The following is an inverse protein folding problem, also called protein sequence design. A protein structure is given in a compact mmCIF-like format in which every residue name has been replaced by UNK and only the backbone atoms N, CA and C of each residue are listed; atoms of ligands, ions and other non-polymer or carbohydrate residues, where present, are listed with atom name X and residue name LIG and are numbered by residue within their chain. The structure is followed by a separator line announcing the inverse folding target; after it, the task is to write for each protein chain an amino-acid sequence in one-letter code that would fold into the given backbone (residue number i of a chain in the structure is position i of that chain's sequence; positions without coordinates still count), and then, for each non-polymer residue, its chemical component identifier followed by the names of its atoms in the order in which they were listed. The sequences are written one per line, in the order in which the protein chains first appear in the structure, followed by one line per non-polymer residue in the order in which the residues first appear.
data_IF_703577433454
#
_entry.id   IF_703577433454
#
_cell.length_a   1.000
_cell.length_b   1.000
_cell.length_c   1.000
_cell.angle_alpha   90.00
_cell.angle_beta   90.00
_cell.angle_gamma   90.00
#
_symmetry.space_group_name_H-M   'P 1'
#
loop_
_entity.id
_entity.type
_entity.pdbx_description
1 polymer ?
#
# COMPACT_ATOMS: atom_id res chain seq x y z
N UNK A 1 -3.74 13.74 10.19
CA UNK A 1 -3.47 12.47 8.89
C UNK A 1 -4.72 13.20 8.06
N UNK A 2 -4.75 13.06 6.77
CA UNK A 2 -5.06 13.63 5.55
C UNK A 2 -5.13 12.27 4.74
N UNK A 3 -6.52 12.18 4.09
CA UNK A 3 -6.91 11.17 3.47
C UNK A 3 -6.18 11.17 1.88
N UNK A 4 -5.34 10.35 1.75
CA UNK A 4 -4.59 10.84 0.03
C UNK A 4 -5.08 9.18 -0.63
N UNK A 5 -5.61 8.05 -0.13
CA UNK A 5 -6.28 7.21 -1.06
C UNK A 5 -7.73 6.64 -0.47
N UNK A 6 -8.64 6.31 -1.11
CA UNK A 6 -9.82 5.63 -0.50
C UNK A 6 -10.22 4.71 -1.65
N UNK A 7 -9.73 3.16 -1.74
CA UNK A 7 -9.88 2.51 -3.03
C UNK A 7 -11.06 1.93 -2.60
N UNK A 8 -12.50 2.07 -2.58
CA UNK A 8 -13.70 1.32 -2.88
C UNK A 8 -14.25 0.50 -4.08
N UNK A 9 -13.90 -0.83 -3.33
CA UNK A 9 -13.84 -2.04 -4.84
C UNK A 9 -15.56 -1.26 -5.18
N UNK A 10 -15.58 -1.55 -6.70
CA UNK A 10 -17.28 -1.76 -6.77
C UNK A 10 -17.72 -3.19 -6.57
N UNK A 11 -17.00 -4.21 -5.98
CA UNK A 11 -17.96 -5.56 -5.13
C UNK A 11 -17.57 -5.31 -3.64
N UNK A 12 -18.51 -5.46 -3.11
CA UNK A 12 -18.89 -5.28 -1.22
C UNK A 12 -18.36 -6.11 -0.55
N UNK A 13 -18.02 -7.70 -1.59
CA UNK A 13 -17.27 -8.45 -0.41
C UNK A 13 -15.43 -8.05 -0.34
N UNK A 14 -15.24 -6.76 -1.38
CA UNK A 14 -13.82 -6.88 -1.58
C UNK A 14 -13.42 -5.95 -0.56
N UNK A 15 -11.94 -6.03 0.42
CA UNK A 15 -11.70 -4.97 1.12
C UNK A 15 -11.53 -3.35 0.61
N UNK A 16 -12.12 -2.28 1.15
CA UNK A 16 -11.81 -1.49 1.21
C UNK A 16 -10.54 -0.81 2.25
N UNK A 17 -9.39 -0.28 0.91
CA UNK A 17 -8.24 0.35 1.68
C UNK A 17 -8.09 1.50 1.65
N UNK A 18 -7.99 2.36 2.51
CA UNK A 18 -8.09 3.87 2.94
C UNK A 18 -6.38 4.11 3.34
N UNK A 19 -5.73 5.02 2.83
CA UNK A 19 -4.55 5.26 3.03
C UNK A 19 -4.54 6.95 3.77
N UNK A 20 -4.22 6.91 4.83
CA UNK A 20 -3.48 8.28 5.54
C UNK A 20 -2.29 8.48 5.47
N UNK A 21 -2.08 10.29 5.33
CA UNK A 21 -0.57 10.71 5.50
C UNK A 21 -0.73 11.90 6.56
N UNK A 22 0.56 11.79 6.89
CA UNK A 22 1.18 12.80 7.70
C UNK A 22 2.79 13.35 7.31
N UNK A 23 3.00 14.64 7.09
CA UNK A 23 4.32 14.83 7.15
C UNK A 23 4.58 14.95 9.13
N UNK A 24 5.54 14.44 9.71
CA UNK A 24 5.97 14.84 11.30
C UNK A 24 6.06 16.23 11.12
N UNK A 25 5.71 16.76 12.04
CA UNK A 25 6.06 17.91 12.68
C UNK A 25 7.65 18.23 13.55
N UNK A 26 8.32 16.58 13.65
CA UNK A 26 9.41 16.21 14.32
C UNK A 26 9.59 16.49 16.03
N UNK A 27 7.41 16.59 16.54
CA UNK A 27 7.65 16.40 17.70
C UNK A 27 6.98 14.80 17.96
N UNK A 28 6.86 14.10 17.02
CA UNK A 28 5.89 12.77 17.24
C UNK A 28 7.22 11.32 17.47
N UNK A 29 6.89 10.98 18.62
CA UNK A 29 8.06 10.51 19.23
C UNK A 29 7.42 8.38 18.78
N UNK A 30 6.57 8.57 18.44
CA UNK A 30 5.55 7.03 17.97
C UNK A 30 4.42 7.70 17.49
N UNK A 31 3.87 6.47 16.39
CA UNK A 31 2.77 6.60 15.64
C UNK A 31 1.82 5.47 16.02
N UNK A 32 0.77 4.90 15.63
CA UNK A 32 0.21 3.87 16.21
C UNK A 32 -1.49 3.96 15.46
N UNK A 33 -2.01 3.10 15.16
CA UNK A 33 -3.16 2.77 14.62
C UNK A 33 -4.12 2.02 15.49
N UNK A 34 -5.13 2.39 16.00
CA UNK A 34 -6.08 1.46 16.42
C UNK A 34 -6.86 1.16 15.60
N UNK A 35 -7.78 -0.02 15.26
CA UNK A 35 -9.05 -0.77 14.76
C UNK A 35 -10.33 -0.93 15.95
N UNK A 36 -11.48 -0.44 16.10
CA UNK A 36 -11.91 -0.40 16.73
C UNK A 36 -12.88 -1.51 17.00
N UNK A 37 -12.47 -2.61 15.63
CA UNK A 37 -13.74 -3.68 15.13
C UNK A 37 -13.26 -4.47 14.51
N UNK A 38 -13.34 -5.75 14.70
CA UNK A 38 -12.59 -6.83 13.93
C UNK A 38 -12.59 -6.75 12.80
N UNK A 39 -11.89 -7.42 11.96
CA UNK A 39 -11.87 -7.30 10.21
C UNK A 39 -11.66 -5.89 10.09
N UNK A 40 -10.56 -5.32 10.86
CA UNK A 40 -9.35 -4.30 9.95
C UNK A 40 -7.81 -4.65 10.53
N UNK A 41 -7.03 -4.55 9.41
CA UNK A 41 -5.71 -4.90 9.79
C UNK A 41 -5.04 -3.30 8.96
N UNK A 42 -4.05 -3.01 8.98
CA UNK A 42 -3.31 -1.64 8.62
C UNK A 42 -1.63 -2.15 8.92
N UNK A 43 -0.63 -1.38 8.21
CA UNK A 43 0.64 -1.13 8.47
C UNK A 43 1.04 0.38 8.47
N UNK A 44 2.00 0.65 9.21
CA UNK A 44 2.45 2.03 9.56
C UNK A 44 3.87 1.92 8.56
N UNK A 45 3.93 3.20 7.74
CA UNK A 45 5.28 3.29 6.98
C UNK A 45 5.75 4.56 7.55
N UNK A 46 6.84 5.04 7.92
CA UNK A 46 7.57 6.16 8.20
C UNK A 46 8.66 6.43 7.19
N UNK A 47 8.70 7.23 6.14
CA UNK A 47 9.75 7.66 5.41
C UNK A 47 10.29 9.17 5.76
N UNK A 48 11.64 9.34 5.93
CA UNK A 48 12.65 10.28 5.95
C UNK A 48 12.96 11.41 4.60
N UNK A 49 12.86 11.97 4.82
CA UNK A 49 13.44 12.99 3.71
C UNK A 49 12.10 13.30 2.33
N UNK A 50 11.27 12.80 2.92
CA UNK A 50 9.82 12.76 2.53
C UNK A 50 8.66 14.15 2.34
N UNK A 51 8.40 14.79 1.40
CA UNK A 51 7.24 15.25 1.49
C UNK A 51 5.45 15.03 1.19
N UNK A 52 4.72 15.93 1.21
CA UNK A 52 3.48 15.95 1.41
C UNK A 52 3.15 16.93 0.03
N UNK A 53 2.47 17.04 -1.01
CA UNK A 53 1.44 16.06 -1.47
C UNK A 53 2.02 14.88 -2.10
N UNK A 54 1.47 13.78 -1.98
CA UNK A 54 1.49 12.26 -3.06
C UNK A 54 1.34 12.81 -4.23
N UNK A 55 3.07 12.60 -5.02
CA UNK A 55 2.96 13.07 -6.66
C UNK A 55 1.78 12.12 -7.19
N UNK A 56 1.49 11.66 -6.90
CA UNK A 56 0.07 10.58 -7.83
C UNK A 56 0.06 9.21 -6.61
N UNK A 57 -1.55 8.74 -7.15
CA UNK A 57 -1.69 7.62 -6.56
C UNK A 57 -2.49 6.91 -7.83
N UNK A 58 -2.61 5.38 -7.48
CA UNK A 58 -3.78 4.12 -8.48
C UNK A 58 -4.07 3.38 -7.39
N UNK A 59 -5.02 2.97 -7.83
CA UNK A 59 -6.19 1.87 -7.00
C UNK A 59 -6.39 0.78 -8.08
N UNK A 60 -6.65 -0.29 -7.42
CA UNK A 60 -6.76 -1.68 -7.96
C UNK A 60 -7.80 -2.78 -7.11
N UNK A 61 -8.63 -3.64 -7.57
CA UNK A 61 -9.23 -4.59 -6.63
C UNK A 61 -9.29 -5.73 -7.83
N UNK A 62 -9.35 -6.91 -7.36
CA UNK A 62 -9.49 -8.04 -8.26
C UNK A 62 -10.14 -9.57 -7.45
N UNK A 63 -10.33 -10.44 -7.99
CA UNK A 63 -10.50 -12.07 -6.98
C UNK A 63 -9.29 -12.37 -8.08
N UNK A 64 -8.73 -13.76 -7.20
CA UNK A 64 -7.61 -14.07 -7.72
C UNK A 64 -6.02 -14.34 -6.77
N UNK A 65 -5.34 -14.57 -7.50
CA UNK A 65 -4.10 -14.89 -6.60
C UNK A 65 -3.05 -13.32 -7.13
N UNK A 66 -3.87 -12.34 -8.31
CA UNK A 66 -2.72 -11.51 -8.55
C UNK A 66 -3.39 -10.04 -8.54
N UNK A 67 -3.05 -9.29 -7.97
CA UNK A 67 -3.42 -8.15 -8.25
C UNK A 67 -2.08 -7.11 -8.74
N UNK A 68 -2.74 -6.12 -9.83
CA UNK A 68 -1.76 -5.36 -10.77
C UNK A 68 -2.70 -4.22 -10.46
N UNK A 69 -1.72 -3.78 -9.46
CA UNK A 69 -1.83 -2.35 -9.82
C UNK A 69 -1.56 -0.96 -10.89
N UNK A 70 -1.81 -0.13 -11.56
CA UNK A 70 -1.57 0.78 -12.41
C UNK A 70 -0.89 1.39 -12.39
N UNK A 71 0.04 2.34 -13.13
CA UNK A 71 1.24 2.66 -13.50
C UNK A 71 0.98 4.44 -12.37
N UNK A 72 1.74 4.78 -11.81
CA UNK A 72 1.90 6.43 -11.04
C UNK A 72 3.14 7.11 -11.64
N UNK A 73 2.87 8.16 -12.22
CA UNK A 73 4.04 9.24 -12.60
C UNK A 73 4.56 9.57 -11.36
N UNK A 74 5.74 9.59 -10.88
CA UNK A 74 6.70 9.93 -9.77
C UNK A 74 7.22 11.27 -10.43
N UNK A 75 6.83 12.23 -9.74
CA UNK A 75 7.52 13.63 -9.79
C UNK A 75 8.74 14.23 -10.43
N UNK A 76 9.51 13.42 -9.16
CA UNK A 76 11.35 13.63 -9.38
C UNK A 76 11.93 12.01 -9.28
N UNK A 77 13.25 12.41 -10.05
CA UNK A 77 14.33 11.54 -9.37
C UNK A 77 14.39 10.96 -8.08
N UNK A 78 14.59 9.77 -7.41
CA UNK A 78 14.48 9.39 -5.88
C UNK A 78 13.14 9.35 -5.15
N UNK A 79 11.87 9.32 -6.14
CA UNK A 79 10.80 9.23 -5.74
C UNK A 79 10.45 7.84 -4.67
N UNK A 80 9.98 7.66 -3.98
CA UNK A 80 9.97 6.35 -3.49
C UNK A 80 8.11 6.12 -3.91
N UNK A 81 8.44 5.27 -4.45
CA UNK A 81 7.51 4.24 -4.76
C UNK A 81 6.74 3.39 -4.36
N UNK A 82 5.45 3.45 -3.05
CA UNK A 82 5.17 2.29 -2.41
C UNK A 82 3.78 1.57 -2.92
N UNK A 83 3.87 1.03 -2.75
CA UNK A 83 2.39 -0.50 -3.18
C UNK A 83 2.19 -0.98 -1.51
N UNK A 84 0.61 -0.73 -1.45
CA UNK A 84 0.24 -1.50 -0.15
C UNK A 84 -1.11 -2.09 -0.65
N UNK A 85 -0.94 -2.95 -0.29
CA UNK A 85 -2.11 -4.35 -0.70
C UNK A 85 -2.60 -5.06 0.51
N UNK A 86 -3.60 -5.38 0.41
CA UNK A 86 -4.84 -6.77 0.97
C UNK A 86 -5.09 -7.61 0.85
N UNK A 87 -5.68 -8.85 1.59
CA UNK A 87 -6.71 -9.66 1.06
C UNK A 87 -7.25 -10.12 1.97
N UNK A 88 -8.45 -10.10 1.64
CA UNK A 88 -9.50 -10.50 2.71
C UNK A 88 -9.91 -11.67 1.67
N UNK A 89 -10.99 -12.34 2.76
CA UNK A 89 -11.64 -13.97 2.35
C UNK A 89 -10.85 -15.08 2.26
N UNK A 90 -9.65 -15.18 2.87
CA UNK A 90 -8.81 -16.26 2.56
C UNK A 90 -9.09 -17.41 3.82
N UNK A 91 -9.59 -18.89 3.88
CA UNK A 91 -9.14 -19.15 5.00
C UNK A 91 -8.22 -19.42 5.96
N UNK A 92 -7.02 -19.78 5.38
CA UNK A 92 -5.55 -19.99 6.05
C UNK A 92 -4.94 -18.82 6.29
N UNK A 93 -4.17 -19.03 6.94
CA UNK A 93 -2.59 -17.88 6.53
C UNK A 93 -2.63 -18.25 5.80
N UNK A 94 -1.87 -16.91 5.31
CA UNK A 94 -1.23 -16.95 3.63
C UNK A 94 -0.52 -15.87 3.30
N UNK A 95 0.68 -15.39 2.54
CA UNK A 95 1.48 -14.58 2.27
C UNK A 95 1.69 -13.86 0.89
N UNK A 96 2.01 -12.41 0.74
CA UNK A 96 2.17 -11.87 -0.14
C UNK A 96 3.56 -12.07 -1.08
N UNK A 97 3.66 -12.30 -2.29
CA UNK A 97 5.42 -11.89 -2.96
C UNK A 97 4.66 -10.77 -3.55
N UNK A 98 6.13 -9.97 -2.97
CA UNK A 98 6.00 -8.31 -3.03
C UNK A 98 5.93 -7.94 -5.20
N UNK A 99 6.20 -7.18 -5.91
CA UNK A 99 6.46 -6.96 -7.09
C UNK A 99 7.70 -7.00 -7.27
N UNK A 100 7.85 -7.62 -8.47
CA UNK A 100 9.26 -7.51 -8.38
C UNK A 100 10.13 -5.77 -8.99
N UNK A 101 11.24 -5.56 -8.20
CA UNK A 101 11.55 -4.61 -7.79
C UNK A 101 11.29 -3.97 -7.11
N UNK A 102 10.54 -4.15 -6.01
CA UNK A 102 10.20 -3.56 -5.01
C UNK A 102 10.47 -4.63 -3.31
N UNK A 103 11.02 -4.29 -2.70
CA UNK A 103 11.73 -4.69 -1.55
C UNK A 103 10.14 -4.35 -0.45
N UNK A 104 10.08 -6.00 -0.16
CA UNK A 104 8.92 -5.77 1.08
C UNK A 104 9.30 -5.04 2.73
N UNK A 105 8.30 -4.21 2.60
CA UNK A 105 8.80 -3.75 4.18
C UNK A 105 7.97 -4.08 5.62
N UNK A 106 6.90 -4.27 5.24
CA UNK A 106 5.81 -5.24 6.23
C UNK A 106 4.69 -5.85 5.48
N UNK A 107 4.14 -7.10 6.56
CA UNK A 107 3.18 -7.93 6.27
C UNK A 107 2.52 -8.23 7.46
N UNK A 108 1.76 -8.68 7.40
CA UNK A 108 0.94 -8.70 8.35
C UNK A 108 0.21 -10.12 7.51
N UNK A 109 0.34 -11.52 7.63
CA UNK A 109 -0.43 -12.19 6.92
C UNK A 109 -0.71 -13.73 7.92
N UNK A 110 -0.35 -13.59 9.42
CA UNK A 110 -0.60 -14.41 9.76
C UNK A 110 -1.70 -15.03 10.59
N UNK A 111 -2.82 -14.10 10.22
CA UNK A 111 -4.36 -14.90 10.65
C UNK A 111 -5.21 -14.95 9.32
N UNK A 112 -6.08 -15.82 9.36
CA UNK A 112 -7.20 -15.74 8.71
C UNK A 112 -8.00 -15.31 7.98
N UNK A 113 -8.45 -14.67 7.01
CA UNK A 113 -9.71 -13.57 6.70
C UNK A 113 -8.79 -12.59 6.07
N UNK A 114 -8.02 -12.15 6.32
CA UNK A 114 -7.38 -10.58 6.47
C UNK A 114 -6.10 -10.37 6.04
N UNK A 115 -5.02 -10.01 5.47
CA UNK A 115 -3.55 -9.91 5.33
C UNK A 115 -3.73 -8.36 4.41
N UNK A 116 -2.34 -7.78 5.18
CA UNK A 116 -2.21 -6.58 4.09
C UNK A 116 -0.70 -6.47 4.03
N UNK A 117 -0.09 -5.90 3.14
CA UNK A 117 1.67 -6.11 3.26
C UNK A 117 1.67 -4.32 2.96
N UNK A 118 3.13 -4.37 2.49
CA UNK A 118 3.76 -3.00 2.20
C UNK A 118 4.67 -3.49 1.39
N UNK A 119 5.29 -3.03 0.22
CA UNK A 119 6.33 -3.04 -0.49
C UNK A 119 6.94 -1.26 -1.05
N UNK A 120 8.26 -0.80 -1.20
CA UNK A 120 8.28 0.19 -1.99
C UNK A 120 9.77 0.09 -2.59
N UNK A 121 10.05 0.91 -3.43
CA UNK A 121 11.46 1.29 -4.20
C UNK A 121 11.52 2.43 -4.87
N UNK A 122 12.82 2.87 -4.83
CA UNK A 122 13.25 4.42 -5.31
C UNK A 122 13.32 3.98 -6.71
N UNK A 123 12.40 5.46 -7.40
CA UNK A 123 12.31 5.84 -8.90
C UNK A 123 13.08 6.55 -9.13
N UNK A 124 12.89 6.49 -10.72
CA UNK A 124 13.01 7.87 -11.44
C UNK A 124 12.18 8.94 -11.62
N UNK A 125 11.83 10.10 -12.10
CA UNK A 125 10.89 10.46 -12.41
C UNK A 125 10.50 9.84 -13.91
N UNK A 126 9.03 10.28 -13.78
CA UNK A 126 7.98 9.86 -14.90
C UNK A 126 7.18 8.37 -14.72
N UNK A 127 6.36 7.61 -16.08
CA UNK A 127 5.90 6.43 -15.62
C UNK A 127 6.31 5.54 -14.92
N UNK A 128 5.93 5.15 -13.92
CA UNK A 128 7.07 3.65 -12.88
C UNK A 128 6.58 2.21 -13.43
N UNK A 129 5.62 1.96 -14.52
CA UNK A 129 4.86 0.96 -15.35
C UNK A 129 4.02 0.47 -13.98
N UNK A 130 3.18 -0.70 -14.50
CA UNK A 130 2.58 -1.64 -13.39
C UNK A 130 3.42 -2.39 -12.84
N UNK A 131 2.49 -2.75 -11.19
CA UNK A 131 3.22 -3.73 -10.49
C UNK A 131 1.82 -4.56 -10.42
N UNK A 132 2.96 -6.07 -10.24
CA UNK A 132 2.07 -7.16 -9.73
C UNK A 132 2.18 -7.67 -8.31
N UNK A 133 1.04 -7.75 -7.71
CA UNK A 133 1.62 -8.41 -6.00
C UNK A 133 0.87 -10.08 -6.03
N UNK A 134 1.73 -10.95 -6.05
CA UNK A 134 0.63 -12.31 -5.64
C UNK A 134 0.31 -12.27 -4.11
N UNK A 135 -0.65 -13.16 -3.65
CA UNK A 135 -1.26 -13.46 -2.83
C UNK A 135 -1.05 -15.21 -3.11
N UNK A 136 -0.67 -15.82 -1.84
CA UNK A 136 -0.56 -17.15 -2.31
C UNK A 136 -2.04 -18.05 -2.49
N UNK A 137 -3.02 -17.69 -1.72
CA UNK A 137 -4.06 -18.32 -2.33
C UNK A 137 -5.25 -17.69 -3.37
N UNK A 138 -5.53 -18.07 -3.97
CA UNK A 138 -7.36 -16.82 -4.58
C UNK A 138 -7.99 -16.50 -3.42
N UNK A 139 -8.64 -15.31 -3.68
CA UNK A 139 -9.00 -14.08 -2.25
C UNK A 139 -9.23 -13.02 -3.25
N UNK A 140 -10.40 -12.34 -2.21
CA UNK A 140 -10.47 -10.81 -2.51
C UNK A 140 -9.10 -10.05 -2.59
N UNK A 141 -8.52 -9.43 -3.74
CA UNK A 141 -7.62 -8.57 -3.30
C UNK A 141 -7.61 -7.29 -3.08
N UNK A 142 -7.13 -6.18 -2.81
CA UNK A 142 -6.93 -4.91 -2.80
C UNK A 142 -5.92 -3.89 -2.87
N UNK A 143 -5.55 -2.29 -4.16
CA UNK A 143 -4.12 -2.18 -3.16
C UNK A 143 -4.67 -0.80 -3.68
N UNK A 144 -3.21 0.20 -3.41
CA UNK A 144 -3.10 1.43 -4.19
C UNK A 144 -1.52 1.74 -4.10
N UNK A 145 -1.06 2.26 -4.86
CA UNK A 145 0.29 2.28 -5.75
C UNK A 145 0.30 4.00 -5.15
N UNK A 146 1.34 4.16 -4.69
CA UNK A 146 1.55 5.49 -4.61
C UNK A 146 3.09 6.36 -4.58
N UNK A 147 3.25 7.05 -5.20
CA UNK A 147 4.68 7.91 -5.53
C UNK A 147 4.70 9.22 -4.62
N UNK A 148 5.65 9.23 -3.52
CA UNK A 148 6.35 10.14 -2.35
C UNK A 148 7.21 10.89 -2.93
N UNK A 149 7.28 11.80 -3.26
CA UNK A 149 8.06 13.16 -3.72
C UNK A 149 8.96 13.34 -2.56
N UNK A 150 10.60 13.55 -2.73
CA UNK A 150 11.08 13.51 -1.59
C UNK A 150 11.33 15.04 -2.31
N UNK A 151 11.55 15.39 -0.44
CA UNK A 151 12.27 16.63 0.64
C UNK A 151 13.03 17.34 -0.69
N UNK A 152 12.78 18.76 -0.81
CA UNK A 152 14.35 19.88 -2.26
C UNK A 152 14.98 19.39 -0.74
N UNK A 153 16.07 19.43 -1.71
CA UNK A 153 17.90 19.30 -0.60
C UNK A 153 17.97 21.03 -0.46
#
# INVERSE_FOLDING_TARGET
FGVVADNVPSQSWHGRMVVFAKVADGSETSVSFATGWVGKSGVILAYRGASLPVAGSSLASTDGTTLTLPSVAAGAANSRLVALYGAQNHASAAGFTPPAAMTEQAEVATLPWLAVGAADQTVAAGATGTRAITFATGTALTGVMLALTPLPS
#
